data_IF_717037505572
#
_entry.id   IF_717037505572
#
_cell.length_a   1.000
_cell.length_b   1.000
_cell.length_c   1.000
_cell.angle_alpha   90.00
_cell.angle_beta   90.00
_cell.angle_gamma   90.00
#
_symmetry.space_group_name_H-M   'P 1'
#
loop_
_entity.id
_entity.type
_entity.pdbx_description
1 polymer ?
#
# COMPACT_ATOMS: atom_id res chain seq x y z
N UNK A 1 -1.94 8.01 -5.96
CA UNK A 1 -3.70 7.21 -5.62
C UNK A 1 -3.45 5.94 -4.62
N UNK A 2 -3.68 6.42 -4.03
CA UNK A 2 -4.20 4.89 -2.64
C UNK A 2 -5.50 4.26 -2.95
N UNK A 3 -5.54 2.83 -2.62
CA UNK A 3 -7.27 2.64 -2.60
C UNK A 3 -8.06 3.12 -1.28
N UNK A 4 -7.52 3.81 -0.52
CA UNK A 4 -8.30 5.12 0.37
C UNK A 4 -8.72 6.28 -0.35
N UNK A 5 -7.57 6.27 -1.27
CA UNK A 5 -8.54 7.76 -2.10
C UNK A 5 -10.16 7.45 -3.14
N UNK A 6 -10.37 6.32 -3.33
CA UNK A 6 -11.54 5.86 -3.60
C UNK A 6 -13.10 6.27 -2.60
N UNK A 7 -12.87 6.21 -1.31
CA UNK A 7 -13.48 6.11 -0.27
C UNK A 7 -13.89 7.68 -0.26
N UNK A 8 -12.40 8.69 0.02
CA UNK A 8 -12.58 10.48 0.07
C UNK A 8 -13.13 10.42 -1.32
N UNK A 9 -12.48 10.50 -2.06
CA UNK A 9 -13.50 10.70 -3.74
C UNK A 9 -14.93 10.43 -3.82
N UNK A 10 -15.40 9.82 -3.50
CA UNK A 10 -16.89 9.34 -3.75
C UNK A 10 -17.33 10.52 -1.98
N UNK A 11 -16.77 10.46 -0.88
CA UNK A 11 -17.69 11.58 -0.32
C UNK A 11 -17.31 13.11 -0.81
N UNK A 12 -16.54 13.58 -0.99
CA UNK A 12 -16.01 14.36 -1.89
C UNK A 12 -17.47 14.71 -2.80
N UNK A 13 -17.41 13.84 -3.71
CA UNK A 13 -18.26 13.90 -4.89
C UNK A 13 -20.37 14.10 -4.03
N UNK A 14 -19.76 13.25 -3.08
CA UNK A 14 -22.02 13.24 -2.14
C UNK A 14 -21.72 14.69 -1.77
N UNK A 15 -20.60 14.92 -1.16
CA UNK A 15 -20.85 16.18 -0.29
C UNK A 15 -20.91 17.58 -1.30
N UNK A 16 -20.17 17.53 -2.26
CA UNK A 16 -19.96 18.39 -3.31
C UNK A 16 -21.69 18.46 -3.92
N UNK A 17 -22.57 17.42 -4.60
CA UNK A 17 -23.84 17.15 -4.61
C UNK A 17 -24.59 17.76 -4.20
N UNK A 18 -24.71 17.50 -2.57
CA UNK A 18 -25.30 17.53 -1.69
C UNK A 18 -25.69 18.86 -1.53
N UNK A 19 -24.65 19.87 -1.67
CA UNK A 19 -24.39 21.69 -1.27
C UNK A 19 -25.05 22.21 -2.53
N UNK A 20 -24.73 21.51 -3.74
CA UNK A 20 -25.27 21.82 -4.89
C UNK A 20 -27.13 21.83 -5.18
N UNK A 21 -27.47 20.68 -4.78
CA UNK A 21 -28.73 20.41 -4.76
C UNK A 21 -29.57 20.56 -3.39
N UNK A 22 -28.94 21.59 -2.80
CA UNK A 22 -29.61 22.61 -1.51
C UNK A 22 -29.57 24.09 -1.57
N UNK A 23 -28.98 24.20 -2.97
CA UNK A 23 -28.29 25.21 -2.91
C UNK A 23 -27.80 26.43 -1.77
N UNK A 24 -26.65 25.44 -1.17
CA UNK A 24 -26.12 25.47 0.01
C UNK A 24 -24.73 26.33 -0.10
N UNK A 25 -24.14 27.60 -0.12
CA UNK A 25 -22.98 28.15 -0.27
C UNK A 25 -22.03 27.75 0.37
N UNK A 26 -20.80 27.10 -0.38
CA UNK A 26 -19.40 26.62 -0.25
C UNK A 26 -18.45 27.06 -0.29
N UNK A 27 -17.03 27.13 0.34
CA UNK A 27 -16.08 26.98 -0.32
C UNK A 27 -15.00 25.28 -0.82
N UNK A 28 -15.46 25.37 -2.52
CA UNK A 28 -14.41 23.75 -2.68
C UNK A 28 -13.34 23.65 -1.79
N UNK A 29 -12.73 25.21 -1.47
CA UNK A 29 -10.86 24.65 -1.46
C UNK A 29 -11.27 23.43 0.36
N UNK A 30 -12.33 24.66 1.13
CA UNK A 30 -12.35 24.16 2.52
C UNK A 30 -13.20 23.37 2.65
N UNK A 31 -14.25 22.67 1.94
CA UNK A 31 -14.69 21.30 1.23
C UNK A 31 -13.91 20.43 0.93
N UNK A 32 -12.71 20.55 0.21
CA UNK A 32 -12.17 19.18 0.26
C UNK A 32 -10.70 19.40 1.67
N UNK A 33 -10.15 20.04 1.66
CA UNK A 33 -9.62 20.06 3.53
C UNK A 33 -10.48 19.68 4.08
N UNK A 34 -12.08 19.94 4.74
CA UNK A 34 -12.87 19.20 5.57
C UNK A 34 -12.59 17.87 5.39
N UNK A 35 -12.99 17.23 4.24
CA UNK A 35 -13.23 15.74 3.68
C UNK A 35 -11.82 15.07 3.81
N UNK A 36 -10.54 15.64 3.27
CA UNK A 36 -9.21 14.80 3.57
C UNK A 36 -8.67 14.73 4.95
N UNK A 37 -9.17 15.92 5.87
CA UNK A 37 -8.77 15.99 7.48
C UNK A 37 -10.01 15.05 8.12
N UNK A 38 -11.50 14.67 7.57
CA UNK A 38 -11.76 13.63 8.18
C UNK A 38 -11.43 12.00 7.98
N UNK A 39 -11.14 11.88 6.66
CA UNK A 39 -10.37 10.63 6.35
C UNK A 39 -9.40 10.23 6.85
N UNK A 40 -7.98 11.24 7.21
CA UNK A 40 -6.94 11.53 7.69
C UNK A 40 -7.05 11.11 9.34
N UNK A 41 -8.09 12.09 9.89
CA UNK A 41 -8.44 11.62 11.43
C UNK A 41 -8.90 9.95 11.48
N UNK A 42 -9.53 8.92 10.59
CA UNK A 42 -9.71 7.67 10.73
C UNK A 42 -8.67 6.65 10.57
N UNK A 43 -7.54 7.14 10.00
CA UNK A 43 -6.60 6.27 9.90
C UNK A 43 -5.78 6.94 11.09
N UNK A 44 -5.29 8.27 12.00
CA UNK A 44 -4.66 8.33 12.41
C UNK A 44 -5.02 8.13 14.24
N UNK A 45 -6.30 8.16 14.21
CA UNK A 45 -6.83 7.45 15.88
C UNK A 45 -7.22 6.08 15.85
N UNK A 46 -6.58 5.60 14.93
CA UNK A 46 -6.96 4.22 14.77
C UNK A 46 -8.46 3.50 14.87
N UNK A 47 -9.24 4.51 14.66
CA UNK A 47 -10.87 3.65 14.30
C UNK A 47 -10.82 2.70 13.56
N UNK A 48 -10.07 2.94 11.86
CA UNK A 48 -9.96 1.72 10.84
C UNK A 48 -9.70 0.50 11.49
N UNK A 49 -8.12 0.72 12.16
CA UNK A 49 -7.43 -0.62 12.83
C UNK A 49 -8.65 -1.24 13.97
N UNK A 50 -9.53 -0.62 14.51
CA UNK A 50 -10.02 -1.32 15.90
C UNK A 50 -11.64 -2.00 14.78
N UNK A 51 -11.68 -0.68 14.00
CA UNK A 51 -13.16 -1.64 13.57
C UNK A 51 -12.57 -3.09 12.65
N UNK A 52 -11.61 -2.81 12.00
CA UNK A 52 -10.85 -4.36 10.97
C UNK A 52 -10.71 -5.31 11.93
N UNK A 53 -10.11 -5.14 13.22
CA UNK A 53 -9.80 -5.67 14.01
C UNK A 53 -11.01 -6.82 15.21
N UNK A 54 -12.20 -6.08 14.80
CA UNK A 54 -13.52 -6.85 15.15
C UNK A 54 -13.83 -7.78 14.72
N UNK A 55 -13.54 -7.64 13.06
CA UNK A 55 -14.54 -8.72 11.82
C UNK A 55 -13.12 -8.74 11.05
N UNK A 56 -12.56 -9.79 11.22
CA UNK A 56 -11.27 -9.81 10.31
C UNK A 56 -11.68 -10.96 9.45
N UNK A 57 -12.67 -11.78 9.74
CA UNK A 57 -13.24 -12.60 8.60
C UNK A 57 -13.75 -12.18 7.06
N UNK A 58 -14.45 -11.08 7.56
CA UNK A 58 -14.93 -9.97 6.56
C UNK A 58 -14.47 -9.30 5.91
N UNK A 59 -13.07 -8.54 6.40
CA UNK A 59 -12.11 -7.03 6.01
C UNK A 59 -10.55 -8.07 5.17
N UNK A 60 -10.58 -9.00 6.07
CA UNK A 60 -9.14 -9.57 5.50
C UNK A 60 -9.41 -10.96 4.72
N UNK A 61 -9.61 -11.11 3.44
CA UNK A 61 -9.45 -12.59 2.32
C UNK A 61 -8.25 -13.13 3.27
N UNK A 62 -8.70 -14.56 3.66
CA UNK A 62 -7.89 -15.54 4.29
C UNK A 62 -7.73 -16.33 2.33
N UNK A 63 -6.33 -16.60 1.71
CA UNK A 63 -5.82 -17.12 0.88
C UNK A 63 -5.15 -18.09 1.17
N UNK A 64 -5.31 -19.26 0.95
CA UNK A 64 -4.14 -20.78 1.11
C UNK A 64 -2.79 -20.12 0.53
N UNK A 65 -3.14 -19.80 -1.01
CA UNK A 65 -1.90 -19.31 -1.39
C UNK A 65 -0.70 -18.90 -1.30
N UNK A 66 -1.25 -17.72 0.04
CA UNK A 66 -0.76 -16.72 0.50
C UNK A 66 0.36 -17.38 1.48
N UNK A 67 0.00 -18.35 2.01
CA UNK A 67 0.89 -18.86 3.17
C UNK A 67 1.92 -19.81 2.32
N UNK A 68 1.34 -20.71 1.27
CA UNK A 68 2.32 -21.48 0.61
C UNK A 68 3.11 -20.84 -0.53
N UNK A 69 2.70 -19.37 -1.03
CA UNK A 69 4.24 -18.72 -1.28
C UNK A 69 4.84 -18.09 -0.47
N UNK A 70 4.60 -18.06 0.73
CA UNK A 70 5.71 -17.36 2.22
C UNK A 70 6.85 -18.78 2.25
N UNK A 71 5.73 -20.00 2.19
CA UNK A 71 6.67 -21.35 2.61
C UNK A 71 7.27 -21.56 1.17
N UNK A 72 7.35 -21.40 0.13
CA UNK A 72 8.04 -21.63 -0.76
C UNK A 72 9.46 -20.65 -1.14
N UNK A 73 9.16 -19.38 -1.05
CA UNK A 73 9.99 -18.50 -0.84
C UNK A 73 11.41 -19.01 0.26
N UNK A 74 10.80 -19.31 1.19
CA UNK A 74 11.42 -19.44 2.64
C UNK A 74 12.38 -20.74 2.02
N UNK A 75 11.88 -21.58 1.58
CA UNK A 75 12.02 -22.96 1.23
C UNK A 75 13.20 -22.68 0.22
N UNK A 76 12.81 -21.77 -0.60
CA UNK A 76 14.54 -21.74 -1.85
C UNK A 76 15.41 -21.11 -1.41
N UNK A 77 15.52 -20.78 0.12
CA UNK A 77 16.55 -19.67 1.00
C UNK A 77 16.49 -18.34 0.71
N UNK A 78 15.49 -17.91 0.26
CA UNK A 78 15.03 -16.03 -0.40
C UNK A 78 14.84 -15.81 0.82
N UNK A 79 15.19 -14.57 1.63
CA UNK A 79 15.33 -13.89 2.87
C UNK A 79 14.35 -12.66 2.41
N UNK A 80 13.41 -12.76 3.23
CA UNK A 80 12.39 -11.72 3.16
C UNK A 80 11.93 -10.78 4.62
N UNK A 81 11.65 -9.97 4.02
CA UNK A 81 11.44 -8.55 5.28
C UNK A 81 9.50 -8.00 4.92
N UNK A 82 9.35 -7.14 5.52
CA UNK A 82 8.05 -6.45 5.49
C UNK A 82 7.99 -5.23 6.31
N UNK A 83 7.53 -3.89 5.32
CA UNK A 83 7.98 -2.75 5.94
C UNK A 83 6.20 -2.44 5.64
N UNK A 84 5.80 -1.69 6.58
CA UNK A 84 4.47 -0.92 6.74
C UNK A 84 4.01 0.13 7.46
N UNK A 85 3.36 1.18 7.17
CA UNK A 85 3.22 2.39 8.01
C UNK A 85 2.34 2.03 9.26
N UNK A 86 1.47 0.65 9.14
CA UNK A 86 0.62 -0.12 10.22
C UNK A 86 1.01 0.12 11.76
N UNK A 87 0.38 -0.26 12.35
CA UNK A 87 1.57 -0.47 13.84
C UNK A 87 0.78 -1.61 14.44
N UNK A 88 2.05 -2.50 15.11
CA UNK A 88 2.83 -3.98 15.50
C UNK A 88 1.44 -4.46 15.98
N UNK A 89 0.68 -4.29 16.72
CA UNK A 89 -1.19 -4.77 17.18
C UNK A 89 -1.55 -5.30 15.75
N UNK A 90 -1.62 -4.33 14.98
CA UNK A 90 -2.22 -4.57 13.74
C UNK A 90 -1.92 -5.45 12.93
N UNK A 91 -0.75 -5.60 12.43
CA UNK A 91 -0.06 -6.32 12.04
C UNK A 91 0.12 -8.15 12.48
N UNK A 92 0.37 -7.95 13.82
CA UNK A 92 0.45 -9.48 14.24
C UNK A 92 -1.04 -9.62 14.15
N UNK A 93 -2.01 -9.25 14.38
CA UNK A 93 -3.15 -9.90 13.68
C UNK A 93 -3.77 -10.54 12.70
N UNK A 94 -3.56 -9.53 11.86
CA UNK A 94 -3.55 -9.54 10.69
C UNK A 94 -2.75 -10.90 10.21
N UNK A 95 -1.29 -11.04 10.03
CA UNK A 95 -1.12 -11.82 9.69
C UNK A 95 -0.82 -13.56 10.43
N UNK A 96 -1.62 -12.88 11.63
CA UNK A 96 -1.68 -14.51 12.55
C UNK A 96 -3.37 -15.15 11.85
N UNK A 97 -4.09 -14.16 11.40
CA UNK A 97 -5.41 -14.54 11.21
C UNK A 97 -4.71 -15.27 9.11
N UNK A 98 -4.02 -14.61 8.61
CA UNK A 98 -3.83 -14.95 7.27
C UNK A 98 -3.09 -16.35 7.08
N UNK A 99 -1.71 -16.38 7.83
CA UNK A 99 -0.50 -17.31 8.21
C UNK A 99 -0.56 -17.94 8.86
N UNK A 100 -0.73 -17.20 10.37
CA UNK A 100 -1.07 -18.72 11.41
C UNK A 100 -0.01 -17.82 12.62
N UNK A 101 0.13 -18.16 13.55
CA UNK A 101 0.68 -17.92 14.63
C UNK A 101 2.34 -17.58 14.47
N UNK A 102 2.82 -18.36 13.42
CA UNK A 102 4.37 -18.11 13.89
C UNK A 102 4.83 -17.53 12.17
N UNK A 103 4.36 -16.73 11.51
CA UNK A 103 4.43 -15.99 10.92
C UNK A 103 5.59 -15.16 10.78
N UNK A 104 5.91 -14.76 12.04
CA UNK A 104 7.12 -13.88 12.05
C UNK A 104 8.66 -14.97 11.56
N UNK A 105 8.67 -16.47 11.70
CA UNK A 105 9.64 -16.92 11.25
C UNK A 105 9.58 -17.32 10.16
N UNK A 106 8.77 -16.40 8.91
CA UNK A 106 8.65 -16.65 7.14
C UNK A 106 10.04 -14.79 7.04
N UNK A 107 9.72 -14.49 8.06
CA UNK A 107 10.18 -12.54 7.52
C UNK A 107 11.90 -12.56 8.48
N UNK A 108 12.65 -12.03 7.90
CA UNK A 108 14.21 -12.01 8.42
C UNK A 108 14.13 -10.43 8.97
N UNK A 109 12.98 -9.43 8.28
CA UNK A 109 13.32 -8.11 9.46
C UNK A 109 11.51 -7.89 8.91
N UNK A 110 11.01 -7.28 10.35
CA UNK A 110 9.68 -7.06 10.21
C UNK A 110 9.82 -4.90 11.04
N UNK A 111 9.53 -4.43 9.94
CA UNK A 111 9.39 -2.99 10.16
C UNK A 111 8.02 -2.44 10.15
N UNK A 112 7.65 -1.96 11.39
CA UNK A 112 6.08 -1.49 11.50
C UNK A 112 6.29 0.28 11.61
N UNK A 113 5.21 0.98 11.50
CA UNK A 113 5.24 2.22 11.46
C UNK A 113 6.08 2.98 11.24
N UNK A 114 6.95 2.67 9.61
CA UNK A 114 7.80 2.71 8.79
C UNK A 114 7.67 4.40 8.65
N UNK A 115 6.28 4.79 7.88
CA UNK A 115 6.55 6.10 7.48
C UNK A 115 6.91 6.52 6.31
N UNK A 116 6.25 5.66 5.58
CA UNK A 116 6.52 5.98 3.88
C UNK A 116 5.61 6.98 3.39
N UNK A 117 6.26 8.05 2.75
CA UNK A 117 7.46 7.87 1.80
C UNK A 117 8.77 7.60 2.71
N UNK A 118 8.67 8.93 3.50
CA UNK A 118 10.09 9.36 4.27
C UNK A 118 11.07 8.23 4.85
N UNK A 119 10.51 6.72 4.99
CA UNK A 119 11.38 6.02 5.01
C UNK A 119 12.48 5.45 4.17
N UNK A 120 11.95 6.10 2.75
CA UNK A 120 12.89 5.54 1.65
C UNK A 120 13.47 6.87 1.11
N UNK A 121 13.07 7.93 1.12
CA UNK A 121 13.29 9.44 1.56
C UNK A 121 14.44 9.93 1.42
N UNK A 122 14.29 9.75 3.21
CA UNK A 122 14.84 10.31 4.51
C UNK A 122 15.83 9.77 5.09
N UNK A 123 16.35 10.08 6.10
CA UNK A 123 17.61 9.65 6.38
C UNK A 123 17.32 9.93 7.79
N UNK A 124 16.71 10.43 8.70
CA UNK A 124 16.02 11.23 9.58
C UNK A 124 16.08 10.30 10.84
N UNK A 125 15.05 9.02 10.92
CA UNK A 125 14.42 8.35 11.90
C UNK A 125 15.22 7.51 12.03
N UNK A 126 15.93 6.82 13.33
CA UNK A 126 16.25 5.73 13.62
C UNK A 126 15.57 4.58 14.27
N UNK A 127 16.06 2.76 13.42
CA UNK A 127 15.05 2.32 13.92
C UNK A 127 15.02 2.11 15.32
N UNK A 128 14.18 1.69 16.24
CA UNK A 128 13.76 1.29 16.98
C UNK A 128 13.19 -0.31 17.58
N UNK A 129 13.69 -0.99 18.51
CA UNK A 129 13.44 -2.61 18.62
C UNK A 129 12.05 -2.35 19.69
N UNK A 130 11.24 -3.33 18.63
CA UNK A 130 9.42 -3.35 19.74
C UNK A 130 9.86 -4.93 20.67
N UNK A 131 9.58 -5.02 21.72
CA UNK A 131 9.38 -5.98 22.46
C UNK A 131 8.46 -6.69 22.14
N UNK A 132 7.90 -8.03 22.92
CA UNK A 132 6.64 -8.98 22.53
C UNK A 132 5.24 -8.35 22.95
N UNK A 133 5.57 -7.33 24.08
CA UNK A 133 3.99 -6.74 24.19
C UNK A 133 3.51 -5.40 23.50
N UNK A 134 4.95 -5.18 22.36
CA UNK A 134 4.46 -3.46 21.57
C UNK A 134 5.37 -2.62 21.97
N UNK A 135 6.15 -3.12 23.36
CA UNK A 135 6.61 -1.64 23.66
C UNK A 135 8.23 -1.11 23.12
N UNK A 136 8.37 0.07 23.36
CA UNK A 136 10.05 0.39 22.67
C UNK A 136 10.77 -0.18 24.07
N UNK A 137 11.66 -0.60 22.82
CA UNK A 137 13.74 -1.20 23.77
C UNK A 137 14.11 0.20 23.16
N UNK A 138 14.53 0.91 24.72
CA UNK A 138 15.78 2.33 24.49
C UNK A 138 17.17 1.35 24.10
N UNK A 139 17.19 1.45 23.03
CA UNK A 139 18.63 0.67 22.70
C UNK A 139 19.17 1.00 21.55
N UNK A 140 20.60 1.20 20.97
CA UNK A 140 20.95 1.60 19.78
C UNK A 140 21.00 0.39 19.07
N UNK A 141 20.06 0.21 17.40
CA UNK A 141 20.14 -0.92 16.72
C UNK A 141 21.37 -0.69 15.76
N UNK A 142 21.80 -2.12 16.25
CA UNK A 142 23.53 -1.92 15.47
C UNK A 142 23.51 -3.35 14.30
N UNK A 143 22.24 -4.23 14.25
CA UNK A 143 22.12 -5.59 13.59
C UNK A 143 20.36 -5.79 13.86
N UNK A 144 19.64 -5.83 12.57
CA UNK A 144 18.43 -6.39 12.30
C UNK A 144 18.63 -7.90 12.51
N UNK A 145 17.63 -8.62 13.32
CA UNK A 145 17.85 -10.24 14.05
C UNK A 145 16.69 -10.68 13.52
N UNK A 146 16.38 -12.01 13.27
CA UNK A 146 15.53 -12.27 12.61
C UNK A 146 14.39 -12.59 13.85
N UNK A 147 12.77 -12.55 13.53
CA UNK A 147 11.90 -12.62 14.54
C UNK A 147 11.60 -11.20 15.56
N UNK A 148 12.71 -10.33 15.19
CA UNK A 148 12.39 -9.23 16.21
C UNK A 148 12.18 -8.04 15.46
N UNK A 149 11.03 -7.41 16.03
CA UNK A 149 10.15 -6.16 15.13
C UNK A 149 10.47 -4.80 15.60
N UNK A 150 11.08 -4.01 14.74
CA UNK A 150 11.31 -2.95 14.56
C UNK A 150 10.89 -2.19 13.97
N UNK A 151 10.71 -0.92 14.27
CA UNK A 151 9.82 0.32 14.45
C UNK A 151 10.50 1.55 13.83
N UNK A 152 9.99 2.36 13.25
CA UNK A 152 10.53 3.34 12.07
C UNK A 152 11.83 2.93 11.32
N UNK A 153 12.44 3.86 11.49
CA UNK A 153 13.73 3.20 10.71
C UNK A 153 14.53 3.82 9.60
N UNK A 154 14.76 3.85 8.31
CA UNK A 154 15.09 4.15 7.21
C UNK A 154 15.73 3.55 6.10
N UNK A 155 15.79 3.48 4.77
CA UNK A 155 16.70 3.21 3.81
C UNK A 155 17.98 2.73 4.13
N UNK A 156 18.47 4.00 3.85
CA UNK A 156 19.74 3.79 4.19
C UNK A 156 20.77 3.00 5.32
N UNK A 157 20.68 3.22 6.31
CA UNK A 157 20.59 2.56 7.76
C UNK A 157 19.84 0.92 7.28
N UNK A 158 18.77 0.85 6.55
CA UNK A 158 18.39 -0.53 6.25
C UNK A 158 19.38 -1.31 5.48
N UNK A 159 19.72 -0.98 4.34
CA UNK A 159 20.52 -1.59 3.12
C UNK A 159 22.39 -1.87 3.77
N UNK A 160 22.46 -0.62 5.23
CA UNK A 160 23.78 -0.77 5.85
C UNK A 160 23.72 -2.19 6.54
N UNK A 161 22.74 -2.22 7.45
CA UNK A 161 22.45 -3.51 8.82
C UNK A 161 22.39 -4.93 8.01
N UNK A 162 21.51 -5.20 6.28
CA UNK A 162 21.48 -5.92 5.93
C UNK A 162 22.70 -6.07 4.45
N UNK A 163 23.09 -5.28 3.99
CA UNK A 163 23.87 -5.67 3.23
C UNK A 163 23.15 -5.90 1.92
N UNK A 164 21.36 -6.14 2.20
CA UNK A 164 20.66 -6.24 0.73
C UNK A 164 20.59 -4.51 -0.15
N UNK A 165 21.40 -5.20 -1.45
CA UNK A 165 21.67 -3.72 -2.43
C UNK A 165 21.48 -4.18 -3.79
N UNK A 166 20.83 -3.18 -4.62
CA UNK A 166 20.62 -3.39 -6.00
C UNK A 166 19.70 -4.49 -6.30
N UNK A 167 20.01 -4.89 -7.76
CA UNK A 167 18.81 -5.70 -8.55
C UNK A 167 18.74 -6.96 -7.57
N UNK A 168 19.42 -7.43 -6.52
CA UNK A 168 18.88 -8.48 -5.50
C UNK A 168 17.67 -8.52 -4.83
N UNK A 169 17.30 -7.11 -4.94
CA UNK A 169 16.21 -6.97 -3.92
C UNK A 169 14.76 -6.75 -4.63
N UNK A 170 13.78 -7.52 -4.53
CA UNK A 170 12.82 -7.14 -5.25
C UNK A 170 11.18 -6.73 -3.69
N UNK A 171 11.24 -5.42 -4.38
CA UNK A 171 10.03 -5.32 -3.47
C UNK A 171 8.70 -5.31 -3.81
N UNK A 172 7.78 -5.40 -3.01
CA UNK A 172 5.94 -5.55 -3.86
C UNK A 172 5.63 -4.13 -3.05
N UNK A 173 4.88 -3.65 -4.17
CA UNK A 173 4.04 -2.59 -3.16
C UNK A 173 2.54 -2.29 -3.62
N UNK A 174 1.52 -2.14 -3.08
CA UNK A 174 -0.02 -1.53 -3.82
C UNK A 174 0.18 0.16 -4.07
N UNK A 175 1.56 0.55 -4.09
CA UNK A 175 1.38 1.97 -4.00
C UNK A 175 2.57 2.70 -4.88
N UNK A 176 1.86 2.73 -5.64
CA UNK A 176 3.34 3.22 -7.06
C UNK A 176 4.15 4.51 -7.05
N UNK A 177 3.29 5.35 -5.95
CA UNK A 177 4.03 6.70 -5.61
C UNK A 177 5.04 6.67 -4.38
N UNK A 178 4.53 6.34 -3.32
CA UNK A 178 4.93 5.58 -2.39
C UNK A 178 5.54 4.60 -1.71
N UNK A 179 5.85 4.00 -2.66
CA UNK A 179 6.29 2.41 -2.26
C UNK A 179 6.84 2.22 -3.61
N UNK A 180 6.89 2.82 -4.90
CA UNK A 180 8.19 2.01 -5.47
C UNK A 180 8.71 3.06 -6.60
N UNK A 181 8.45 4.48 -6.51
CA UNK A 181 9.08 5.35 -8.14
C UNK A 181 10.54 5.39 -7.25
N UNK A 182 10.81 5.73 -6.24
CA UNK A 182 11.86 6.18 -5.34
C UNK A 182 13.18 5.05 -5.41
N UNK A 183 12.44 3.76 -5.44
CA UNK A 183 13.35 2.56 -4.79
C UNK A 183 13.86 2.10 -6.26
N UNK A 184 12.76 2.35 -7.32
CA UNK A 184 13.69 1.81 -8.63
C UNK A 184 14.54 2.76 -9.16
N UNK A 185 14.55 4.17 -8.85
CA UNK A 185 15.44 5.04 -9.87
C UNK A 185 16.53 5.35 -8.69
N UNK A 186 16.58 5.42 -7.43
CA UNK A 186 17.40 5.72 -6.55
C UNK A 186 18.48 4.56 -6.32
N UNK A 187 17.96 3.28 -6.07
CA UNK A 187 18.21 2.56 -5.42
C UNK A 187 18.53 1.02 -5.90
N UNK A 188 18.14 1.42 -7.05
CA UNK A 188 18.30 -0.06 -8.08
C UNK A 188 17.30 -1.13 -8.28
N UNK A 189 16.59 -1.23 -7.08
CA UNK A 189 15.82 -2.87 -6.54
C UNK A 189 14.87 -2.98 -7.42
N UNK A 190 14.56 -4.30 -7.74
CA UNK A 190 13.17 -4.54 -8.37
C UNK A 190 11.83 -3.83 -7.79
N UNK A 191 10.98 -3.65 -8.78
CA UNK A 191 9.64 -3.29 -7.86
C UNK A 191 8.82 -4.20 -8.47
N UNK A 192 7.76 -4.61 -7.58
CA UNK A 192 6.51 -4.91 -8.17
C UNK A 192 5.09 -4.56 -7.92
N UNK A 193 4.05 -4.16 -8.72
CA UNK A 193 2.83 -3.76 -8.38
C UNK A 193 1.84 -4.47 -8.12
N UNK A 194 1.12 -4.31 -6.83
CA UNK A 194 0.29 -5.40 -6.69
C UNK A 194 -1.21 -4.22 -6.96
N UNK A 195 -1.97 -4.97 -7.84
CA UNK A 195 -3.15 -4.11 -8.73
C UNK A 195 -4.52 -4.66 -8.37
N UNK A 196 -5.08 -4.59 -7.36
CA UNK A 196 -6.04 -5.58 -7.59
C UNK A 196 -7.27 -5.46 -8.37
N UNK A 197 -7.49 -4.21 -8.63
CA UNK A 197 -8.37 -3.42 -10.35
C UNK A 197 -8.13 -4.44 -11.40
N UNK A 198 -7.11 -4.66 -11.61
CA UNK A 198 -6.27 -4.82 -13.01
C UNK A 198 -7.22 -6.23 -13.08
N UNK A 199 -7.73 -6.86 -12.66
CA UNK A 199 -8.93 -8.84 -12.16
C UNK A 199 -9.76 -8.29 -13.40
N UNK A 200 -10.63 -7.08 -12.31
CA UNK A 200 -11.66 -6.90 -13.56
C UNK A 200 -11.56 -6.13 -14.48
N UNK A 201 -10.31 -5.21 -14.16
CA UNK A 201 -10.13 -4.21 -15.95
C UNK A 201 -10.08 -5.12 -17.04
N UNK A 202 -9.05 -6.56 -16.44
CA UNK A 202 -8.79 -7.68 -17.50
C UNK A 202 -9.79 -8.20 -18.13
N UNK A 203 -10.14 -8.51 -17.27
CA UNK A 203 -12.04 -9.80 -17.20
C UNK A 203 -12.97 -8.16 -18.63
N UNK A 204 -13.09 -7.17 -18.21
CA UNK A 204 -13.64 -6.65 -19.12
C UNK A 204 -13.40 -5.99 -20.19
N UNK A 205 -11.76 -5.81 -20.46
CA UNK A 205 -10.84 -5.87 -21.65
C UNK A 205 -11.01 -6.66 -22.19
N UNK A 206 -10.99 -7.96 -21.75
CA UNK A 206 -11.13 -9.19 -22.78
C UNK A 206 -13.11 -9.81 -22.71
N UNK A 207 -13.60 -8.64 -22.89
CA UNK A 207 -14.91 -9.14 -23.37
C UNK A 207 -15.15 -9.02 -24.76
N UNK A 208 -15.84 -10.00 -25.50
CA UNK A 208 -15.78 -9.49 -27.21
C UNK A 208 -16.92 -8.10 -27.34
N UNK A 209 -17.39 -7.24 -26.38
CA UNK A 209 -18.36 -6.71 -26.68
C UNK A 209 -17.68 -5.11 -26.54
N UNK A 210 -16.35 -5.26 -25.62
CA UNK A 210 -15.92 -4.15 -25.11
C UNK A 210 -14.84 -4.14 -26.67
N UNK A 211 -14.65 -5.11 -27.03
CA UNK A 211 -13.26 -4.66 -28.43
C UNK A 211 -14.47 -4.56 -29.67
N UNK A 212 -15.17 -4.88 -29.62
CA UNK A 212 -16.47 -4.45 -30.61
C UNK A 212 -16.22 -3.17 -30.42
N UNK A 213 -17.18 -2.70 -29.36
CA UNK A 213 -17.47 -1.24 -29.01
C UNK A 213 -15.87 0.29 -29.05
N UNK A 214 -15.02 -0.61 -28.61
CA UNK A 214 -13.63 0.07 -28.93
C UNK A 214 -13.28 -0.05 -30.02
N UNK A 215 -13.12 -0.82 -31.37
CA UNK A 215 -13.02 -0.69 -32.63
C UNK A 215 -13.89 0.44 -33.39
N UNK A 216 -15.29 0.46 -32.70
CA UNK A 216 -16.65 1.32 -33.23
C UNK A 216 -15.84 2.83 -33.12
N UNK A 217 -15.42 2.47 -31.76
CA UNK A 217 -15.12 4.04 -31.35
C UNK A 217 -13.76 4.54 -32.02
N UNK A 218 -12.92 3.49 -31.99
CA UNK A 218 -11.86 4.22 -32.99
C UNK A 218 -12.01 4.96 -34.01
N UNK A 219 -13.10 3.80 -35.12
CA UNK A 219 -13.53 3.95 -36.32
C UNK A 219 -13.97 5.58 -36.61
N UNK A 220 -14.83 5.70 -35.62
CA UNK A 220 -15.65 7.07 -35.76
C UNK A 220 -14.44 8.38 -35.67
N UNK A 221 -13.76 7.99 -34.01
CA UNK A 221 -12.44 9.06 -33.64
C UNK A 221 -12.03 9.42 -34.96
N UNK A 222 -11.46 8.49 -35.50
CA UNK A 222 -10.76 8.88 -36.81
C UNK A 222 -11.08 9.16 -37.93
N UNK A 223 -12.50 8.98 -38.03
CA UNK A 223 -13.65 9.67 -39.55
C UNK A 223 -13.78 10.91 -38.95
N UNK A 224 -13.95 11.62 -37.45
CA UNK A 224 -14.35 12.72 -37.27
C UNK A 224 -13.06 13.94 -36.87
N UNK A 225 -11.93 12.89 -37.03
CA UNK A 225 -10.40 13.21 -37.28
C UNK A 225 -10.03 14.10 -38.46
N UNK A 226 -9.82 13.23 -39.17
CA UNK A 226 -10.61 13.17 -41.41
C UNK A 226 -11.14 14.37 -41.64
N UNK A 227 -12.17 15.06 -41.15
CA UNK A 227 -13.03 15.70 -41.20
C UNK A 227 -13.06 17.37 -40.62
N UNK A 228 -12.44 17.24 -39.79
CA UNK A 228 -11.92 18.37 -38.92
C UNK A 228 -10.47 18.99 -39.47
N UNK A 229 -9.93 17.97 -39.90
CA UNK A 229 -8.99 18.68 -40.70
C UNK A 229 -8.44 19.21 -42.30
N UNK A 230 -10.00 18.59 -42.83
CA UNK A 230 -10.44 18.80 -44.62
C UNK A 230 -11.28 20.19 -44.28
N UNK A 231 -11.69 20.91 -43.49
CA UNK A 231 -12.58 22.64 -42.98
C UNK A 231 -11.42 23.08 -43.05
#
# INVERSE_FOLDING_TARGET
MDIFSIPEMTLLAVANDFFITNDIEYDPVHLFKDVSEAIGMVHLKGYMYKWIMQDLDKFILRKEETDAVLHRLVSQGKKLFLITNSPFSFVDKGMTHMVGKNWRDFFDVVIVQADKPHFFTDCIKPFRRLDNNGDLRWEKINRLDKGQIYKQGNLFDFLRLTGWRGSKVLYFGDHLYSDLADLMLRHGWRTAAIVPELEQETKIVSAHRYAVTLTWLQALTGLMERLQVSS
#
